data_IF_113556891794
#
_entry.id   IF_113556891794
#
_cell.length_a   1.000
_cell.length_b   1.000
_cell.length_c   1.000
_cell.angle_alpha   90.00
_cell.angle_beta   90.00
_cell.angle_gamma   90.00
#
_symmetry.space_group_name_H-M   'P 1'
#
loop_
_entity.id
_entity.type
_entity.pdbx_description
1 polymer ?
#
# COMPACT_ATOMS: atom_id res chain seq x y z
N UNK A 1 -11.36 -21.93 10.90
CA UNK A 1 -12.06 -21.10 12.11
C UNK A 1 -11.34 -19.80 12.40
N UNK A 2 -9.71 -20.39 13.28
CA UNK A 2 -9.08 -19.34 13.89
C UNK A 2 -9.02 -18.24 12.52
N UNK A 3 -9.47 -16.72 13.34
CA UNK A 3 -9.58 -15.43 13.03
C UNK A 3 -8.55 -14.34 13.66
N UNK A 4 -8.09 -14.86 14.80
CA UNK A 4 -7.60 -14.26 16.25
C UNK A 4 -7.04 -12.71 15.32
N UNK A 5 -7.21 -11.42 15.73
CA UNK A 5 -6.73 -10.64 14.98
C UNK A 5 -6.83 -10.34 13.68
N UNK A 6 -7.47 -11.41 12.91
CA UNK A 6 -7.96 -10.78 11.31
C UNK A 6 -7.04 -10.55 10.47
N UNK A 7 -6.73 -9.24 9.80
CA UNK A 7 -5.63 -9.08 9.23
C UNK A 7 -3.97 -8.57 10.11
N UNK A 8 -4.30 -8.05 11.34
CA UNK A 8 -3.37 -7.64 12.22
C UNK A 8 -2.97 -8.95 12.75
N UNK A 9 -3.42 -9.91 13.01
CA UNK A 9 -3.15 -10.90 13.63
C UNK A 9 -2.33 -12.01 12.31
N UNK A 10 -2.74 -11.75 11.00
CA UNK A 10 -2.59 -12.59 9.89
C UNK A 10 -0.93 -11.84 10.38
N UNK A 11 -0.95 -10.75 9.89
CA UNK A 11 0.44 -9.31 9.93
C UNK A 11 1.71 -9.68 11.13
N UNK A 12 0.87 -9.88 12.45
CA UNK A 12 1.43 -10.34 13.37
C UNK A 12 2.72 -11.65 13.26
N UNK A 13 1.91 -12.87 12.88
CA UNK A 13 2.21 -14.22 12.83
C UNK A 13 3.46 -13.86 11.71
N UNK A 14 3.05 -13.12 10.59
CA UNK A 14 4.40 -13.04 9.37
C UNK A 14 5.29 -12.15 9.74
N UNK A 15 5.53 -11.37 10.86
CA UNK A 15 6.20 -10.38 11.36
C UNK A 15 7.26 -11.15 11.67
N UNK A 16 6.84 -12.59 12.57
CA UNK A 16 7.74 -13.38 13.59
C UNK A 16 8.63 -14.10 12.24
N UNK A 17 8.04 -14.59 11.11
CA UNK A 17 8.65 -15.31 10.18
C UNK A 17 9.64 -14.15 9.32
N UNK A 18 9.88 -12.95 9.21
CA UNK A 18 10.07 -12.00 8.31
C UNK A 18 11.45 -11.79 9.00
N UNK A 19 12.66 -11.94 8.25
CA UNK A 19 13.97 -11.52 8.42
C UNK A 19 14.56 -10.21 7.86
N UNK A 20 13.91 -9.51 6.62
CA UNK A 20 14.17 -8.57 6.30
C UNK A 20 14.38 -7.34 7.19
N UNK A 21 15.22 -5.81 6.74
CA UNK A 21 15.05 -4.89 8.05
C UNK A 21 14.29 -4.43 7.53
N UNK A 22 13.10 -4.09 6.58
CA UNK A 22 12.26 -3.54 6.25
C UNK A 22 11.36 -4.43 5.41
N UNK A 23 9.92 -4.24 6.03
CA UNK A 23 8.53 -5.05 6.00
C UNK A 23 8.37 -4.08 4.65
N UNK A 24 7.16 -5.30 3.60
CA UNK A 24 6.37 -4.58 2.90
C UNK A 24 5.19 -5.32 3.26
N UNK A 25 4.09 -4.23 2.97
CA UNK A 25 2.76 -5.14 3.27
C UNK A 25 1.75 -5.13 1.87
N UNK A 26 1.43 -6.10 0.71
CA UNK A 26 0.85 -5.77 0.23
C UNK A 26 -0.66 -6.89 0.15
N UNK A 27 -1.65 -6.30 -0.26
CA UNK A 27 -2.86 -6.82 0.14
C UNK A 27 -2.86 -8.32 -0.96
N UNK A 28 -3.60 -9.27 -0.60
CA UNK A 28 -3.60 -10.54 -2.17
C UNK A 28 -3.97 -10.23 -3.48
N UNK A 29 -4.77 -9.14 -3.57
CA UNK A 29 -5.10 -8.52 -4.67
C UNK A 29 -4.38 -7.24 -5.47
N UNK A 30 -3.06 -7.32 -4.93
CA UNK A 30 -2.27 -5.69 -5.04
C UNK A 30 -1.36 -6.69 -6.11
N UNK A 31 -1.15 -5.97 -6.80
CA UNK A 31 -0.14 -6.16 -8.11
C UNK A 31 1.06 -4.86 -7.97
N UNK A 32 2.26 -5.25 -7.33
CA UNK A 32 3.48 -3.95 -7.19
C UNK A 32 4.12 -3.51 -8.31
N UNK A 33 4.30 -2.33 -8.72
CA UNK A 33 5.16 -2.62 -9.81
C UNK A 33 6.76 -3.17 -9.26
N UNK A 34 7.46 -3.82 -11.19
CA UNK A 34 8.54 -4.00 -10.69
C UNK A 34 9.77 -3.45 -10.39
N UNK A 35 9.45 -2.09 -9.91
CA UNK A 35 10.74 -1.14 -9.28
C UNK A 35 10.14 -0.64 -8.26
N UNK A 36 9.08 -1.19 -7.12
CA UNK A 36 8.27 -0.22 -6.24
C UNK A 36 9.52 -0.55 -5.05
N UNK A 37 10.15 -1.70 -5.33
CA UNK A 37 10.89 -1.82 -3.37
C UNK A 37 12.20 -0.87 -4.26
N UNK A 38 12.88 -0.79 -5.52
CA UNK A 38 14.08 0.46 -5.95
C UNK A 38 13.26 1.54 -5.38
N UNK A 39 12.26 2.07 -5.66
CA UNK A 39 11.38 3.59 -5.35
C UNK A 39 11.14 3.56 -3.88
N UNK A 40 10.97 2.99 -3.42
CA UNK A 40 10.46 2.78 -1.82
C UNK A 40 11.77 2.64 -0.82
N UNK A 41 12.65 1.90 -0.92
CA UNK A 41 13.85 2.15 0.00
C UNK A 41 14.78 3.34 0.29
N UNK A 42 14.89 4.05 -0.58
CA UNK A 42 15.65 4.83 -0.65
C UNK A 42 15.17 6.13 0.58
N UNK A 43 13.86 6.37 0.65
CA UNK A 43 13.47 7.29 1.07
C UNK A 43 13.56 7.44 2.72
N UNK A 44 14.00 6.18 3.25
CA UNK A 44 14.44 5.41 4.36
C UNK A 44 15.93 6.14 4.64
N UNK A 45 16.93 6.88 4.27
CA UNK A 45 18.30 7.24 4.53
C UNK A 45 17.69 7.75 5.58
N UNK A 46 16.43 8.95 5.51
CA UNK A 46 15.97 9.68 6.86
C UNK A 46 15.74 8.58 8.07
N UNK A 47 16.54 8.47 9.02
CA UNK A 47 15.99 7.99 10.02
C UNK A 47 14.85 8.07 10.52
N UNK A 48 13.83 9.38 10.75
CA UNK A 48 13.10 9.67 11.16
C UNK A 48 11.84 9.39 10.35
N UNK A 49 11.87 8.54 9.47
CA UNK A 49 10.76 7.98 8.41
C UNK A 49 10.98 6.33 9.07
N UNK A 50 9.48 6.74 9.57
CA UNK A 50 8.86 5.18 9.91
C UNK A 50 7.95 4.03 9.01
N UNK A 51 7.71 5.11 8.05
CA UNK A 51 7.04 4.42 7.08
C UNK A 51 6.96 5.23 5.37
N UNK A 52 6.85 4.38 4.55
CA UNK A 52 6.93 4.88 2.84
C UNK A 52 5.48 4.03 2.53
N UNK A 53 4.23 5.69 2.39
CA UNK A 53 3.34 4.76 1.74
C UNK A 53 3.17 5.43 0.42
N UNK A 54 2.46 4.15 -0.53
CA UNK A 54 2.46 4.66 -2.25
C UNK A 54 0.76 4.45 -2.51
N UNK A 55 0.61 5.38 -3.05
CA UNK A 55 -0.71 5.24 -3.56
C UNK A 55 -0.97 4.20 -3.93
N UNK A 56 -2.46 3.77 -4.01
CA UNK A 56 -2.69 3.00 -4.80
C UNK A 56 -4.04 2.85 -6.28
N UNK A 57 -3.83 1.79 -7.44
CA UNK A 57 -4.42 2.24 -8.23
C UNK A 57 -5.09 1.15 -9.01
N UNK A 58 -5.60 1.38 -9.96
CA UNK A 58 -6.86 0.59 -10.66
C UNK A 58 -6.54 -0.13 -11.99
N UNK A 59 -6.65 -1.45 -11.43
CA UNK A 59 -6.24 -2.13 -12.88
C UNK A 59 -7.27 -2.35 -13.83
N UNK A 60 -8.12 -2.15 -13.36
CA UNK A 60 -9.45 -2.05 -14.54
C UNK A 60 -10.41 -0.52 -14.81
N UNK A 61 -9.46 -0.06 -14.14
CA UNK A 61 -10.04 2.08 -14.72
C UNK A 61 -10.52 1.97 -16.42
N UNK A 62 -10.10 1.31 -17.02
CA UNK A 62 -10.63 1.75 -18.78
C UNK A 62 -11.62 0.82 -19.15
N UNK A 63 -12.10 -0.28 -18.68
CA UNK A 63 -13.12 -1.52 -18.65
C UNK A 63 -14.15 -0.54 -19.35
N UNK A 64 -14.85 0.37 -18.59
CA UNK A 64 -16.56 0.91 -18.42
C UNK A 64 -15.87 2.49 -18.56
N UNK A 65 -17.09 3.02 -18.64
CA UNK A 65 -17.01 4.23 -18.35
C UNK A 65 -17.64 4.41 -17.01
N UNK A 66 -18.18 3.40 -16.23
CA UNK A 66 -18.83 3.03 -15.15
C UNK A 66 -17.18 2.61 -13.86
N UNK A 67 -16.42 1.95 -14.16
CA UNK A 67 -15.22 1.86 -13.98
C UNK A 67 -14.07 2.70 -13.82
N UNK A 68 -14.30 3.86 -15.02
CA UNK A 68 -13.73 5.40 -14.96
C UNK A 68 -13.76 6.42 -14.31
N UNK A 69 -15.56 6.35 -13.89
CA UNK A 69 -16.17 7.41 -12.76
C UNK A 69 -15.81 6.83 -11.78
N UNK A 70 -15.86 5.53 -10.92
CA UNK A 70 -15.29 5.30 -9.85
C UNK A 70 -14.07 5.83 -9.91
N UNK A 71 -12.91 4.78 -10.67
CA UNK A 71 -11.57 5.83 -10.52
C UNK A 71 -11.57 6.95 -10.40
N UNK A 72 -12.00 8.22 -10.83
CA UNK A 72 -12.02 9.84 -10.55
C UNK A 72 -12.31 9.86 -9.10
N UNK A 73 -13.39 9.26 -8.48
CA UNK A 73 -13.76 9.68 -7.22
C UNK A 73 -13.08 9.28 -6.69
N UNK A 74 -12.08 7.72 -6.89
CA UNK A 74 -11.24 7.74 -5.69
C UNK A 74 -10.12 8.15 -5.65
N UNK A 75 -9.47 8.40 -6.52
CA UNK A 75 -8.23 9.16 -7.39
C UNK A 75 -8.42 10.69 -6.62
N UNK A 76 -9.79 11.40 -6.98
CA UNK A 76 -9.92 12.57 -5.99
C UNK A 76 -9.94 12.72 -4.49
N UNK A 77 -10.19 11.68 -4.00
CA UNK A 77 -10.00 11.61 -2.61
C UNK A 77 -8.54 11.18 -2.32
N UNK A 78 -7.86 10.18 -3.04
CA UNK A 78 -6.73 9.93 -2.28
C UNK A 78 -5.82 10.83 -2.40
N UNK A 79 -5.89 11.96 -3.50
CA UNK A 79 -4.95 13.25 -3.46
C UNK A 79 -4.85 13.96 -2.19
N UNK A 80 -6.26 14.05 -1.86
CA UNK A 80 -6.43 14.72 -0.49
C UNK A 80 -5.96 14.06 1.04
N UNK A 81 -5.94 13.02 1.09
CA UNK A 81 -5.75 12.40 2.26
C UNK A 81 -4.44 12.02 2.07
N UNK A 82 -3.71 11.79 1.27
CA UNK A 82 -2.03 11.46 1.02
C UNK A 82 -1.40 12.92 1.30
N UNK A 83 -1.84 13.81 0.58
CA UNK A 83 -1.15 15.11 1.24
C UNK A 83 -1.45 15.39 2.54
N UNK A 84 -2.57 15.20 3.01
CA UNK A 84 -2.95 15.48 4.64
C UNK A 84 -1.72 14.43 6.10
N UNK A 85 -1.49 13.46 5.09
CA UNK A 85 -0.76 12.57 5.64
C UNK A 85 0.47 12.19 5.51
N UNK A 86 1.33 13.40 4.58
CA UNK A 86 2.78 13.49 4.62
C UNK A 86 3.22 14.85 5.10
N UNK A 87 2.98 14.87 6.67
CA UNK A 87 3.41 15.82 7.32
C UNK A 87 4.97 15.54 7.80
#
# INVERSE_FOLDING_TARGET
ENRKGFKAGALEEGYHLAKGEFIAIFDADFLPQPDFIKKTIPYFINTQIGVVQTRWGHINKNYSVLTQLQAFGLDAHFSIEQSARSA
#
